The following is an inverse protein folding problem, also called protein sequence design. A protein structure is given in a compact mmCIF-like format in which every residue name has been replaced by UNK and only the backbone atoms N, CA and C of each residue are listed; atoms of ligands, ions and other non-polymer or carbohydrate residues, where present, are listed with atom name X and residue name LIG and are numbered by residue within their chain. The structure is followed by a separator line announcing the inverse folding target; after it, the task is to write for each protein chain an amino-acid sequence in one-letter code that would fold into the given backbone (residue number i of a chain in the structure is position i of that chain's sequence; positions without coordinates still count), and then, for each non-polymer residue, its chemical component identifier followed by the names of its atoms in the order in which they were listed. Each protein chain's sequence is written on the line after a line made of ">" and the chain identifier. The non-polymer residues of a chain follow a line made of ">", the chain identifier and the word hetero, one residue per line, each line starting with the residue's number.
data_IF_661597272620
#
_entry.id   IF_661597272620
#
_cell.length_a   1.000
_cell.length_b   1.000
_cell.length_c   1.000
_cell.angle_alpha   90.00
_cell.angle_beta   90.00
_cell.angle_gamma   90.00
#
_symmetry.space_group_name_H-M   'P 1'
#
loop_
_entity.id
_entity.type
_entity.pdbx_description
1 polymer ?
#
# COMPACT_ATOMS: atom_id res chain seq x y z
N UNK A 1 31.01 14.75 -26.79
CA UNK A 1 30.42 13.78 -26.07
C UNK A 1 29.57 14.68 -25.01
N UNK A 2 28.16 14.21 -25.60
CA UNK A 2 26.94 14.79 -24.33
C UNK A 2 26.05 13.91 -23.79
N UNK A 3 26.37 14.09 -22.72
CA UNK A 3 26.22 13.10 -21.23
C UNK A 3 24.39 12.89 -21.15
N UNK A 4 23.61 12.22 -22.37
CA UNK A 4 22.24 12.03 -22.46
C UNK A 4 21.44 10.79 -21.71
N UNK A 5 22.00 10.24 -20.96
CA UNK A 5 21.98 9.09 -20.36
C UNK A 5 21.47 8.98 -19.28
N UNK A 6 21.44 9.91 -18.44
CA UNK A 6 20.95 9.43 -16.91
C UNK A 6 19.60 10.44 -16.55
N UNK A 7 18.63 11.37 -17.34
CA UNK A 7 18.15 12.23 -16.76
C UNK A 7 16.81 11.74 -17.18
N UNK A 8 16.29 10.48 -17.84
CA UNK A 8 15.20 9.80 -17.59
C UNK A 8 14.71 9.13 -16.07
N UNK A 9 15.98 7.98 -16.01
CA UNK A 9 16.10 7.38 -14.46
C UNK A 9 15.94 8.27 -13.48
N UNK A 10 16.27 9.50 -13.75
CA UNK A 10 16.20 10.53 -12.03
C UNK A 10 14.51 11.00 -12.15
N UNK A 11 13.98 10.80 -13.59
CA UNK A 11 12.70 11.85 -13.34
C UNK A 11 11.62 10.57 -12.53
N UNK A 12 12.19 9.31 -13.38
CA UNK A 12 11.39 8.15 -12.96
C UNK A 12 11.59 7.84 -11.01
N UNK A 13 12.23 8.01 -10.84
CA UNK A 13 12.62 7.43 -9.49
C UNK A 13 12.26 8.87 -8.68
N UNK A 14 12.20 10.57 -9.36
CA UNK A 14 11.07 11.33 -8.43
C UNK A 14 9.98 10.78 -8.20
N UNK A 15 9.12 10.62 -9.36
CA UNK A 15 7.79 10.54 -9.39
C UNK A 15 7.64 9.00 -8.74
N UNK A 16 8.30 8.14 -8.70
CA UNK A 16 7.92 6.84 -8.32
C UNK A 16 7.98 7.40 -6.36
N UNK A 17 8.74 8.08 -5.96
CA UNK A 17 9.03 8.51 -4.29
C UNK A 17 7.91 9.75 -4.13
N UNK A 18 7.65 10.35 -5.37
CA UNK A 18 6.02 11.35 -5.18
C UNK A 18 4.84 10.70 -5.08
N UNK A 19 4.75 9.47 -5.72
CA UNK A 19 3.36 8.96 -6.03
C UNK A 19 3.54 8.26 -4.24
N UNK A 20 4.39 7.68 -3.83
CA UNK A 20 4.50 6.43 -3.16
C UNK A 20 3.90 7.69 -1.86
N UNK A 21 4.61 8.34 -1.47
CA UNK A 21 4.26 9.81 -0.66
C UNK A 21 2.52 10.13 -0.75
N UNK A 22 2.48 10.60 -1.83
CA UNK A 22 1.11 10.86 -1.77
C UNK A 22 -0.05 9.76 -1.86
N UNK A 23 0.24 8.51 -2.33
CA UNK A 23 -0.32 7.75 -1.68
C UNK A 23 -0.59 7.10 -0.46
N UNK A 24 0.91 7.59 0.37
CA UNK A 24 0.69 7.65 1.93
C UNK A 24 -0.10 8.55 2.46
N UNK A 25 0.40 9.93 1.95
CA UNK A 25 -0.74 11.26 2.49
C UNK A 25 -2.30 10.62 2.82
N UNK A 26 -2.82 10.12 0.97
CA UNK A 26 -3.87 9.84 0.66
C UNK A 26 -4.62 8.70 1.83
N UNK A 27 -3.80 7.59 1.83
CA UNK A 27 -4.43 6.23 2.36
C UNK A 27 -3.99 6.57 3.77
N UNK A 28 -3.35 7.45 4.60
CA UNK A 28 -3.21 7.42 5.90
C UNK A 28 -4.37 6.82 6.85
N UNK A 29 -4.03 5.50 7.45
CA UNK A 29 -5.04 5.05 8.38
C UNK A 29 -5.15 5.69 9.69
N UNK A 30 -6.50 6.33 10.34
CA UNK A 30 -6.65 6.27 11.10
C UNK A 30 -6.17 5.73 12.63
N UNK A 31 -5.16 6.11 13.04
CA UNK A 31 -3.96 5.14 14.08
C UNK A 31 -4.69 4.19 15.02
N UNK A 32 -4.74 2.81 14.32
CA UNK A 32 -5.34 1.77 15.43
C UNK A 32 -5.60 0.43 14.59
N UNK A 33 -5.98 0.37 13.56
CA UNK A 33 -5.75 -0.88 13.00
C UNK A 33 -5.45 -1.11 11.73
N UNK A 34 -4.92 -1.87 11.15
CA UNK A 34 -4.26 -2.97 10.52
C UNK A 34 -5.57 -4.49 10.24
N UNK A 35 -6.56 -3.65 9.16
CA UNK A 35 -7.52 -4.59 8.63
C UNK A 35 -6.72 -5.58 7.34
N UNK A 36 -6.51 -6.40 7.67
CA UNK A 36 -5.82 -7.71 6.64
C UNK A 36 -6.61 -8.08 5.46
N UNK A 37 -6.59 -7.57 4.16
CA UNK A 37 -7.25 -7.48 3.02
C UNK A 37 -7.20 -9.18 2.88
N UNK A 38 -6.57 -10.08 3.45
CA UNK A 38 -6.27 -11.30 3.54
C UNK A 38 -7.81 -12.14 4.23
N UNK A 39 -7.74 -11.45 5.63
CA UNK A 39 -8.85 -11.62 6.46
C UNK A 39 -10.49 -11.67 5.68
N UNK A 40 -10.58 -10.21 4.80
CA UNK A 40 -11.50 -9.89 4.24
C UNK A 40 -12.56 -10.49 3.55
N UNK A 41 -11.01 -11.41 2.83
CA UNK A 41 -11.22 -12.44 1.32
C UNK A 41 -11.61 -13.64 2.03
N UNK A 42 -11.10 -13.93 2.77
CA UNK A 42 -11.84 -15.22 3.21
C UNK A 42 -12.69 -15.02 4.12
N UNK A 43 -13.37 -14.01 4.73
CA UNK A 43 -14.85 -13.68 5.13
C UNK A 43 -15.72 -13.85 3.89
N UNK A 44 -15.09 -12.83 2.41
CA UNK A 44 -16.40 -13.18 1.57
C UNK A 44 -16.61 -14.58 1.19
N UNK A 45 -15.42 -15.22 0.75
CA UNK A 45 -15.25 -16.66 0.42
C UNK A 45 -16.64 -17.47 1.30
N UNK A 46 -16.37 -17.09 2.95
CA UNK A 46 -17.25 -18.33 4.11
C UNK A 46 -19.18 -17.89 3.59
N UNK A 47 -19.26 -16.31 3.60
CA UNK A 47 -19.99 -15.70 3.08
C UNK A 47 -21.10 -16.27 1.87
N UNK A 48 -20.27 -16.35 0.72
CA UNK A 48 -20.41 -16.98 -0.81
C UNK A 48 -21.29 -18.50 -0.54
N UNK A 49 -20.48 -19.82 0.10
CA UNK A 49 -21.15 -20.75 0.48
C UNK A 49 -22.35 -20.49 1.78
N UNK A 50 -22.33 -19.88 2.65
CA UNK A 50 -23.66 -19.56 3.41
C UNK A 50 -24.87 -19.35 2.51
N UNK A 51 -24.37 -18.60 1.54
CA UNK A 51 -25.58 -18.00 0.83
C UNK A 51 -26.04 -19.17 -0.27
N UNK A 52 -25.63 -20.19 -0.18
CA UNK A 52 -26.13 -21.55 -0.72
C UNK A 52 -27.06 -22.38 -0.38
N UNK A 53 -26.86 -22.31 1.10
CA UNK A 53 -27.89 -23.27 2.10
C UNK A 53 -28.60 -22.33 2.52
N UNK A 54 -28.76 -20.69 2.57
CA UNK A 54 -29.74 -19.99 3.22
C UNK A 54 -30.84 -18.95 2.10
N UNK A 55 -31.84 -19.19 3.17
CA UNK A 55 -33.15 -18.71 1.96
C UNK A 55 -33.78 -17.62 3.13
N UNK A 56 -34.62 -16.68 2.64
CA UNK A 56 -35.58 -16.04 3.34
C UNK A 56 -34.81 -15.08 3.80
N UNK A 57 -35.40 -14.41 5.36
CA UNK A 57 -34.82 -12.89 6.08
C UNK A 57 -33.12 -13.60 6.12
N UNK A 58 -32.85 -14.52 6.65
CA UNK A 58 -30.92 -14.60 6.61
C UNK A 58 -30.27 -14.45 5.31
N UNK A 59 -31.02 -15.09 4.42
CA UNK A 59 -30.06 -14.85 2.50
C UNK A 59 -29.85 -13.23 2.83
N UNK A 60 -30.73 -12.01 3.10
CA UNK A 60 -30.48 -10.75 3.00
C UNK A 60 -29.78 -10.44 3.87
N UNK A 61 -29.68 -10.37 4.93
CA UNK A 61 -28.48 -10.17 6.13
C UNK A 61 -26.56 -10.69 5.22
N UNK A 62 -27.30 -11.84 4.84
CA UNK A 62 -25.61 -12.02 4.00
C UNK A 62 -25.32 -11.90 2.89
N UNK A 63 -26.06 -11.12 2.25
CA UNK A 63 -25.95 -10.35 1.14
C UNK A 63 -25.74 -8.94 1.74
N UNK A 64 -26.41 -8.40 2.39
CA UNK A 64 -25.97 -7.50 2.83
C UNK A 64 -23.92 -7.09 3.54
N UNK A 65 -24.25 -8.05 4.11
CA UNK A 65 -22.64 -8.73 4.61
C UNK A 65 -21.61 -8.57 3.71
N UNK A 66 -22.30 -9.29 2.27
CA UNK A 66 -21.01 -9.81 1.22
C UNK A 66 -21.14 -8.24 0.30
N UNK A 67 -21.73 -7.21 0.50
CA UNK A 67 -21.85 -6.25 -0.03
C UNK A 67 -21.21 -5.00 0.82
N UNK A 68 -21.34 -5.21 2.08
CA UNK A 68 -19.98 -4.27 3.12
C UNK A 68 -18.93 -4.27 3.07
N UNK A 69 -18.16 -5.98 2.83
CA UNK A 69 -17.46 -6.57 2.84
C UNK A 69 -16.58 -6.62 1.02
N UNK A 70 -17.59 -6.48 -0.12
CA UNK A 70 -17.37 -5.79 -1.04
C UNK A 70 -16.57 -4.39 -1.33
N UNK A 71 -17.34 -3.41 -0.31
CA UNK A 71 -16.96 -1.71 -0.33
C UNK A 71 -15.45 -1.95 0.33
N UNK A 72 -15.35 -2.69 1.09
CA UNK A 72 -14.06 -2.69 2.05
C UNK A 72 -12.84 -2.82 1.48
N UNK A 73 -13.21 -4.10 0.61
CA UNK A 73 -12.41 -4.91 -0.40
C UNK A 73 -12.27 -3.71 -1.64
N UNK A 74 -12.51 -2.96 -2.08
CA UNK A 74 -12.42 -1.79 -2.81
C UNK A 74 -12.01 -0.52 -2.38
N UNK A 75 -12.29 -0.28 -1.08
CA UNK A 75 -11.58 0.96 -0.17
C UNK A 75 -9.79 0.22 0.09
N UNK A 76 -10.07 -1.51 0.33
CA UNK A 76 -8.31 -1.93 0.08
C UNK A 76 -7.88 -1.77 -0.88
N UNK A 77 -8.80 -2.21 -2.11
CA UNK A 77 -8.08 -2.61 -3.42
C UNK A 77 -7.60 -1.17 -4.29
N UNK A 78 -8.12 0.12 -3.77
CA UNK A 78 -7.23 1.16 -3.72
C UNK A 78 -5.57 1.03 -3.07
N UNK A 79 -5.85 0.30 -2.32
CA UNK A 79 -4.10 -0.20 -1.68
C UNK A 79 -3.46 -1.26 -3.03
N UNK A 80 -3.84 -1.39 -3.91
CA UNK A 80 -3.20 -2.27 -5.03
C UNK A 80 -2.45 -1.60 -5.64
N UNK A 81 -2.49 -0.37 -6.51
CA UNK A 81 -1.70 0.68 -7.05
C UNK A 81 -0.92 1.16 -5.77
N UNK A 82 -1.07 0.74 -3.97
CA UNK A 82 -0.36 1.25 -3.25
C UNK A 82 0.79 -0.06 -3.57
N UNK A 83 0.49 -1.08 -3.56
CA UNK A 83 1.88 -2.61 -4.03
C UNK A 83 2.47 -2.11 -5.34
N UNK A 84 2.12 -1.78 -6.00
CA UNK A 84 3.13 -1.19 -7.41
C UNK A 84 4.19 -0.20 -6.98
N UNK A 85 3.37 1.01 -5.93
CA UNK A 85 3.90 2.29 -6.07
C UNK A 85 4.96 2.03 -4.71
N UNK A 86 4.65 0.30 -4.03
CA UNK A 86 5.62 0.21 -2.92
C UNK A 86 6.81 -0.21 -2.79
N UNK A 87 6.90 -1.06 -3.96
CA UNK A 87 7.56 -1.82 -4.89
C UNK A 87 8.68 -0.52 -5.78
N UNK A 88 8.11 0.11 -6.94
CA UNK A 88 8.57 1.13 -7.19
C UNK A 88 9.42 1.92 -6.13
N UNK A 89 9.01 2.50 -4.94
CA UNK A 89 9.85 3.35 -3.88
C UNK A 89 10.58 2.51 -3.61
N UNK A 90 10.53 1.07 -2.96
CA UNK A 90 11.87 0.25 -2.47
C UNK A 90 12.71 0.11 -3.58
N UNK A 91 12.49 0.24 -4.92
CA UNK A 91 14.15 -0.12 -5.88
C UNK A 91 14.64 1.32 -5.93
N UNK A 92 13.73 2.54 -5.86
CA UNK A 92 14.37 3.80 -6.02
C UNK A 92 14.95 4.66 -4.53
N UNK A 93 14.38 3.90 -3.60
CA UNK A 93 14.23 5.14 -2.53
C UNK A 93 15.88 4.54 -1.48
N UNK A 94 16.60 3.91 -1.79
CA UNK A 94 17.85 3.78 -1.39
C UNK A 94 18.93 4.62 -2.29
N UNK A 95 18.73 4.73 -3.58
CA UNK A 95 19.63 5.45 -4.29
C UNK A 95 18.84 7.08 -4.11
N UNK A 96 18.13 7.30 -4.27
CA UNK A 96 17.66 8.65 -3.91
C UNK A 96 18.22 9.07 -2.64
N UNK A 97 18.07 8.54 -1.23
CA UNK A 97 18.55 8.57 -0.07
C UNK A 97 19.91 8.91 -0.01
N UNK A 98 20.80 7.56 -0.44
CA UNK A 98 22.25 8.40 -0.87
C UNK A 98 22.80 10.01 -1.79
N UNK A 99 21.80 9.99 -2.83
CA UNK A 99 22.11 11.40 -3.39
C UNK A 99 21.42 12.35 -2.94
N UNK A 100 20.54 12.80 -1.81
CA UNK A 100 20.34 13.51 -1.10
C UNK A 100 20.29 14.04 0.30
N UNK A 101 21.02 12.57 1.09
CA UNK A 101 22.04 12.52 2.05
C UNK A 101 20.83 12.03 3.05
N UNK A 102 19.38 11.79 2.85
CA UNK A 102 18.53 11.66 3.40
C UNK A 102 18.19 10.25 4.38
N UNK A 103 17.79 10.30 5.93
CA UNK A 103 18.55 9.69 6.80
C UNK A 103 17.22 8.77 6.99
N UNK A 104 17.25 7.46 7.95
CA UNK A 104 16.18 7.05 7.71
C UNK A 104 14.86 7.34 8.66
N UNK A 105 15.35 8.14 10.03
CA UNK A 105 14.36 9.10 10.87
C UNK A 105 13.49 10.01 9.65
N UNK A 106 14.08 10.71 9.12
CA UNK A 106 13.28 11.81 7.76
C UNK A 106 12.36 11.05 7.09
N UNK A 107 12.99 9.94 6.83
CA UNK A 107 11.63 8.72 6.33
C UNK A 107 10.20 8.55 7.41
N UNK A 108 10.90 7.81 8.34
CA UNK A 108 9.42 7.67 9.19
C UNK A 108 8.81 9.05 9.76
N UNK A 109 9.54 10.37 9.78
CA UNK A 109 8.56 11.54 9.55
C UNK A 109 7.80 11.82 8.92
N UNK A 110 8.27 11.37 7.11
CA UNK A 110 7.01 11.65 6.09
C UNK A 110 6.34 10.37 5.96
N UNK A 111 6.00 9.53 7.33
CA UNK A 111 5.23 8.39 7.44
C UNK A 111 5.31 7.70 6.89
N UNK A 112 6.42 7.10 6.52
CA UNK A 112 6.65 5.73 5.77
C UNK A 112 7.47 4.68 6.68
N UNK A 113 6.05 3.61 6.65
CA UNK A 113 6.43 2.04 7.24
C UNK A 113 8.15 2.07 7.54
N UNK A 114 8.42 1.68 8.54
CA UNK A 114 9.83 0.60 9.25
C UNK A 114 9.91 -0.59 8.16
N UNK A 115 9.14 -1.06 7.80
CA UNK A 115 8.92 -2.41 7.15
C UNK A 115 9.22 -2.15 5.55
N UNK A 116 9.07 -1.05 5.16
CA UNK A 116 9.13 -0.72 3.64
C UNK A 116 10.77 -0.14 3.66
N UNK A 117 11.30 0.79 4.60
CA UNK A 117 12.33 1.06 4.60
C UNK A 117 13.60 0.07 4.08
N UNK A 118 13.25 -1.05 5.61
CA UNK A 118 13.28 -2.28 5.35
C UNK A 118 13.96 -3.04 4.37
N UNK A 119 12.72 -3.07 3.45
CA UNK A 119 12.82 -3.91 1.76
C UNK A 119 13.95 -2.54 1.01
N UNK A 120 13.71 -1.46 1.15
CA UNK A 120 14.61 -0.68 0.90
C UNK A 120 15.79 -0.77 0.79
N UNK A 121 16.36 -1.50 1.91
CA UNK A 121 17.54 -1.34 2.24
C UNK A 121 18.17 -0.17 3.56
N UNK A 122 17.40 0.57 3.70
CA UNK A 122 17.70 1.77 4.35
C UNK A 122 17.33 1.31 5.89
N UNK A 123 18.40 1.73 6.59
CA UNK A 123 18.60 1.16 7.82
C UNK A 123 18.72 2.06 9.16
N UNK A 124 18.03 2.11 10.24
CA UNK A 124 18.41 2.96 11.31
C UNK A 124 20.06 3.22 11.58
N UNK A 125 20.28 4.87 11.60
CA UNK A 125 21.49 4.98 12.40
C UNK A 125 21.49 4.18 13.69
N UNK A 126 22.69 3.54 14.17
CA UNK A 126 22.99 2.70 15.27
C UNK A 126 23.68 3.87 16.05
#
# INVERSE_FOLDING_TARGET
>A
MAEKGTTSSLRLENKAINDYLAHLETSKPRRGRKRDVGKVRVQLEEIEKRLAEVSGIRRVDLLQKRADLNQELERLGSANDGTQLEKLFVEYAASYSARKGIRYETWLEAGVPASILAKAGIRPHA
#
